data_IF_521810024087
#
_entry.id   IF_521810024087
#
_cell.length_a   1.000
_cell.length_b   1.000
_cell.length_c   1.000
_cell.angle_alpha   90.00
_cell.angle_beta   90.00
_cell.angle_gamma   90.00
#
_symmetry.space_group_name_H-M   'P 1'
#
loop_
_entity.id
_entity.type
_entity.pdbx_description
1 polymer ?
#
# COMPACT_ATOMS: atom_id res chain seq x y z
N UNK A 1 -61.35 39.32 50.01
CA UNK A 1 -62.39 38.16 49.59
C UNK A 1 -62.08 37.91 47.99
N UNK A 2 -61.91 36.09 48.26
CA UNK A 2 -61.92 35.25 46.52
C UNK A 2 -61.51 35.65 45.02
N UNK A 3 -60.99 35.15 44.91
CA UNK A 3 -61.35 34.06 43.32
C UNK A 3 -60.51 34.65 41.82
N UNK A 4 -59.65 33.26 41.86
CA UNK A 4 -59.47 32.84 40.80
C UNK A 4 -60.10 33.37 39.20
N UNK A 5 -58.82 33.08 38.26
CA UNK A 5 -58.77 32.93 37.09
C UNK A 5 -57.06 32.30 36.72
N UNK A 6 -56.85 31.20 35.94
CA UNK A 6 -56.01 30.54 35.49
C UNK A 6 -56.19 30.43 33.80
N UNK A 7 -55.03 30.38 33.17
CA UNK A 7 -54.42 29.83 32.03
C UNK A 7 -54.09 30.50 31.26
N UNK A 8 -53.11 30.26 30.00
CA UNK A 8 -52.57 29.01 29.84
C UNK A 8 -50.96 29.13 29.05
N UNK A 9 -49.64 28.80 30.42
CA UNK A 9 -48.78 28.87 29.38
C UNK A 9 -47.82 27.60 29.05
N UNK A 10 -48.55 27.69 27.83
CA UNK A 10 -48.27 26.60 26.58
C UNK A 10 -46.37 26.70 26.15
N UNK A 11 -45.80 26.25 27.05
CA UNK A 11 -44.25 26.01 26.93
C UNK A 11 -44.16 24.91 25.75
N UNK A 12 -43.80 25.28 24.55
CA UNK A 12 -43.83 24.39 23.91
C UNK A 12 -42.03 23.90 24.11
N UNK A 13 -41.93 22.68 24.55
CA UNK A 13 -40.57 22.16 24.84
C UNK A 13 -40.32 21.96 23.20
N UNK A 14 -39.32 22.40 23.21
CA UNK A 14 -38.32 22.58 21.83
C UNK A 14 -37.42 21.28 21.88
N UNK A 15 -37.72 20.11 21.52
CA UNK A 15 -36.76 19.40 21.39
C UNK A 15 -35.94 19.28 19.98
N UNK A 16 -34.66 20.00 20.49
CA UNK A 16 -33.40 19.76 19.21
C UNK A 16 -32.99 18.96 19.39
N UNK A 17 -33.15 17.85 18.66
CA UNK A 17 -32.66 16.91 17.71
C UNK A 17 -31.45 16.85 17.63
N UNK A 18 -30.12 17.27 18.12
CA UNK A 18 -28.95 17.69 17.37
C UNK A 18 -28.38 15.99 16.85
N UNK A 19 -29.21 15.87 15.96
CA UNK A 19 -28.49 15.29 14.83
C UNK A 19 -26.84 15.00 14.60
N UNK A 20 -26.11 14.71 15.25
CA UNK A 20 -24.22 14.69 15.26
C UNK A 20 -23.84 13.66 13.54
N UNK A 21 -24.35 14.46 12.59
CA UNK A 21 -23.67 13.87 11.50
C UNK A 21 -22.44 13.61 11.63
N UNK A 22 -21.89 12.59 12.32
CA UNK A 22 -20.79 11.74 11.85
C UNK A 22 -20.66 11.66 10.29
N UNK A 23 -20.02 12.57 9.97
CA UNK A 23 -19.16 12.70 8.31
C UNK A 23 -18.29 11.80 9.20
N UNK A 24 -18.22 9.99 8.66
CA UNK A 24 -17.35 9.66 8.59
C UNK A 24 -16.48 9.25 7.34
N UNK A 25 -15.57 10.72 7.28
CA UNK A 25 -14.59 10.67 6.08
C UNK A 25 -14.25 9.17 5.75
N UNK A 26 -14.64 8.69 5.10
CA UNK A 26 -14.36 7.83 4.56
C UNK A 26 -12.73 7.90 4.53
N UNK A 27 -12.17 6.72 4.65
CA UNK A 27 -10.74 6.33 4.98
C UNK A 27 -10.37 6.26 3.30
N UNK A 28 -9.41 7.42 3.38
CA UNK A 28 -8.64 7.86 1.95
C UNK A 28 -7.81 6.23 1.42
N UNK A 29 -7.81 5.43 2.10
CA UNK A 29 -6.91 4.27 2.12
C UNK A 29 -7.39 3.32 2.82
N UNK A 30 -7.47 1.80 2.11
CA UNK A 30 -7.77 1.05 2.77
C UNK A 30 -6.93 -0.33 2.32
N UNK A 31 -6.29 -1.15 3.54
CA UNK A 31 -5.50 -2.36 2.75
C UNK A 31 -6.41 -3.58 3.42
N UNK A 32 -6.14 -4.24 2.57
CA UNK A 32 -7.14 -5.60 2.80
C UNK A 32 -6.21 -6.90 2.35
N UNK A 33 -6.75 -7.74 2.66
CA UNK A 33 -6.02 -9.03 2.42
C UNK A 33 -7.07 -9.93 1.45
N UNK A 34 -6.56 -10.51 -0.03
CA UNK A 34 -6.86 -11.20 -0.93
C UNK A 34 -5.68 -12.32 -1.59
N UNK A 35 -6.30 -12.60 -2.65
CA UNK A 35 -5.81 -13.26 -3.47
C UNK A 35 -5.66 -13.18 -5.12
N UNK A 36 -4.70 -12.91 -5.55
CA UNK A 36 -5.01 -12.99 -7.04
C UNK A 36 -3.74 -13.95 -7.73
N UNK A 37 -4.27 -14.64 -9.17
CA UNK A 37 -3.03 -15.91 -9.65
C UNK A 37 -2.70 -16.56 -8.59
N UNK A 38 -3.73 -17.27 -7.56
CA UNK A 38 -3.53 -18.17 -6.59
C UNK A 38 -2.83 -17.84 -5.57
N UNK A 39 -2.65 -16.46 -5.04
CA UNK A 39 -1.56 -15.99 -4.49
C UNK A 39 -1.76 -15.32 -3.31
N UNK A 40 -1.37 -14.99 -2.56
CA UNK A 40 -1.79 -13.78 -1.41
C UNK A 40 -0.93 -12.22 -1.96
N UNK A 41 -2.65 -11.42 -1.69
CA UNK A 41 -2.10 -10.35 -2.36
C UNK A 41 -2.46 -9.07 -1.12
N UNK A 42 -1.94 -8.05 -0.87
CA UNK A 42 -3.16 -6.70 -0.23
C UNK A 42 -3.50 -6.13 -1.22
N UNK A 43 -4.68 -5.86 -1.04
CA UNK A 43 -5.30 -5.04 -1.93
C UNK A 43 -5.62 -3.92 -1.41
N UNK A 44 -5.07 -2.63 -1.91
CA UNK A 44 -4.91 -1.05 -1.71
C UNK A 44 -6.09 -0.88 -2.57
N UNK A 45 -7.03 -0.03 -1.97
CA UNK A 45 -7.65 0.68 -2.38
C UNK A 45 -7.93 2.20 -2.21
N UNK A 46 -7.43 3.33 -2.90
CA UNK A 46 -7.75 4.84 -2.95
C UNK A 46 -8.77 4.83 -3.83
N UNK A 47 -8.79 6.48 -3.70
CA UNK A 47 -9.74 7.31 -4.44
C UNK A 47 -9.91 7.26 -6.27
N UNK A 48 -8.31 6.65 -6.92
CA UNK A 48 -8.39 7.00 -8.14
C UNK A 48 -8.06 5.18 -8.07
N UNK A 49 -7.60 4.55 -7.76
CA UNK A 49 -7.34 3.27 -7.91
C UNK A 49 -7.56 2.09 -7.07
N UNK A 50 -7.27 0.58 -7.19
CA UNK A 50 -7.11 -0.49 -6.70
C UNK A 50 -6.02 -1.20 -7.01
N UNK A 51 -5.23 -1.21 -5.96
CA UNK A 51 -3.80 -2.04 -6.08
C UNK A 51 -3.59 -3.16 -5.89
N UNK A 52 -3.31 -4.34 -6.57
CA UNK A 52 -3.00 -5.53 -5.93
C UNK A 52 -1.52 -5.82 -6.15
N UNK A 53 -0.91 -5.93 -4.84
CA UNK A 53 0.38 -6.21 -4.09
C UNK A 53 0.57 -7.82 -4.18
N UNK A 54 1.50 -8.47 -4.62
CA UNK A 54 1.79 -9.76 -4.44
C UNK A 54 2.64 -9.36 -3.15
N UNK A 55 2.36 -10.30 -2.16
CA UNK A 55 3.08 -10.33 -0.76
C UNK A 55 4.63 -11.14 -1.10
N UNK A 56 4.31 -12.27 -1.68
CA UNK A 56 5.51 -12.90 -2.01
C UNK A 56 6.71 -12.88 -3.46
N UNK A 57 5.89 -11.50 -3.95
CA UNK A 57 7.15 -11.29 -5.13
C UNK A 57 7.49 -9.79 -4.96
N UNK A 58 6.71 -8.96 -4.08
CA UNK A 58 6.69 -7.72 -3.21
C UNK A 58 6.89 -6.81 -4.41
N UNK A 59 5.39 -6.41 -5.34
CA UNK A 59 5.36 -5.79 -6.23
C UNK A 59 3.91 -5.97 -6.55
N UNK A 60 3.34 -5.09 -7.17
CA UNK A 60 2.41 -4.30 -7.83
C UNK A 60 1.57 -5.60 -9.21
N UNK A 61 1.14 -6.75 -8.87
CA UNK A 61 0.46 -7.35 -10.24
C UNK A 61 -0.90 -6.76 -10.70
N UNK A 62 -1.79 -5.74 -10.29
CA UNK A 62 -3.01 -5.19 -10.85
C UNK A 62 -2.71 -3.90 -10.40
N UNK A 63 -3.14 -2.53 -11.27
CA UNK A 63 -3.32 -1.41 -10.95
C UNK A 63 -4.58 -0.92 -12.03
N UNK A 64 -5.69 -1.17 -11.23
CA UNK A 64 -7.11 -0.66 -11.59
C UNK A 64 -7.88 0.35 -11.58
N UNK A 65 -7.67 1.36 -12.69
CA UNK A 65 -8.48 2.67 -12.19
C UNK A 65 -9.75 2.32 -12.18
N UNK A 66 -10.53 4.03 -11.64
CA UNK A 66 -12.06 3.95 -11.69
C UNK A 66 -13.15 3.26 -13.04
N UNK A 67 -12.14 3.10 -13.78
CA UNK A 67 -12.86 3.08 -14.84
C UNK A 67 -12.93 1.27 -15.09
N UNK A 68 -12.27 0.81 -14.62
CA UNK A 68 -12.25 -0.58 -14.39
C UNK A 68 -10.93 -1.39 -15.61
N UNK A 69 -10.53 -0.12 -15.92
CA UNK A 69 -8.76 -0.67 -17.02
C UNK A 69 -7.55 -0.78 -15.73
N UNK A 70 -7.02 -2.10 -16.14
CA UNK A 70 -6.00 -3.03 -15.52
C UNK A 70 -4.10 -1.77 -16.37
N UNK A 71 -4.11 -1.59 -15.93
CA UNK A 71 -2.60 -0.81 -16.37
C UNK A 71 -1.47 -1.39 -16.05
N UNK A 72 -1.43 -2.90 -15.50
CA UNK A 72 -0.21 -4.07 -15.37
C UNK A 72 -1.00 -4.78 -15.56
N UNK A 73 -1.85 -5.45 -15.30
CA UNK A 73 -2.90 -6.97 -15.84
C UNK A 73 -1.74 -8.22 -16.07
N UNK A 74 -1.00 -8.19 -15.05
CA UNK A 74 -0.01 -9.61 -15.12
C UNK A 74 -0.82 -10.73 -14.39
N UNK A 75 -0.30 -11.79 -15.53
CA UNK A 75 -0.38 -13.00 -15.36
C UNK A 75 0.74 -14.13 -15.06
N UNK A 76 0.10 -14.77 -14.32
CA UNK A 76 1.15 -15.99 -13.47
C UNK A 76 1.57 -16.83 -15.39
N UNK A 77 1.02 -16.87 -16.08
CA UNK A 77 1.26 -18.23 -17.26
C UNK A 77 1.39 -17.38 -18.54
N UNK A 78 2.15 -17.30 -19.50
CA UNK A 78 3.27 -18.05 -19.06
C UNK A 78 4.30 -17.01 -17.86
N UNK A 79 5.08 -17.12 -17.22
CA UNK A 79 5.87 -16.56 -16.46
C UNK A 79 7.18 -15.60 -16.68
N UNK A 80 7.64 -16.85 -18.10
CA UNK A 80 9.21 -16.60 -18.12
C UNK A 80 9.56 -17.15 -19.53
N UNK A 81 8.94 -16.43 -20.82
CA UNK A 81 8.60 -17.28 -21.82
C UNK A 81 8.70 -15.72 -22.65
N UNK A 82 10.07 -15.84 -23.66
CA UNK A 82 9.55 -14.53 -24.66
C UNK A 82 9.81 -15.10 -25.95
N UNK A 83 8.86 -14.37 -26.64
CA UNK A 83 8.20 -13.17 -26.08
C UNK A 83 6.94 -13.30 -25.53
N UNK A 84 5.81 -14.54 -25.39
CA UNK A 84 4.88 -14.47 -24.95
C UNK A 84 3.77 -13.85 -23.62
N UNK A 85 5.46 -14.10 -23.10
CA UNK A 85 5.18 -12.85 -21.05
C UNK A 85 5.03 -11.98 -21.12
N UNK A 86 5.30 -11.35 -22.43
CA UNK A 86 4.77 -9.52 -22.45
C UNK A 86 3.66 -9.43 -22.19
N UNK A 87 2.68 -10.40 -23.01
CA UNK A 87 1.36 -10.14 -22.30
C UNK A 87 0.72 -11.07 -21.19
N UNK A 88 1.87 -11.34 -20.14
CA UNK A 88 1.52 -12.19 -18.76
C UNK A 88 2.76 -11.56 -17.71
N UNK A 89 3.81 -12.86 -17.61
CA UNK A 89 4.45 -13.33 -16.44
C UNK A 89 5.68 -11.91 -16.38
N UNK A 90 5.83 -10.97 -17.79
CA UNK A 90 6.98 -10.33 -17.91
C UNK A 90 6.34 -8.81 -17.17
N UNK A 91 4.84 -8.79 -16.78
CA UNK A 91 4.08 -7.61 -16.50
C UNK A 91 4.25 -7.15 -14.55
N UNK A 92 4.57 -6.43 -14.56
CA UNK A 92 5.09 -6.16 -12.99
C UNK A 92 5.11 -4.45 -12.78
N UNK A 93 5.27 -3.81 -11.47
CA UNK A 93 6.34 -2.76 -11.08
C UNK A 93 6.31 -3.42 -9.29
N UNK A 94 7.41 -2.88 -9.52
CA UNK A 94 8.70 -2.40 -9.57
C UNK A 94 9.65 -3.02 -10.65
N UNK A 95 9.39 -4.49 -10.69
CA UNK A 95 10.20 -5.79 -10.74
C UNK A 95 11.81 -5.30 -10.74
N UNK A 96 12.26 -5.00 -9.35
CA UNK A 96 13.38 -4.28 -9.02
C UNK A 96 15.03 -4.82 -8.93
N UNK A 97 14.52 -5.86 -8.71
CA UNK A 97 15.90 -7.13 -8.73
C UNK A 97 16.43 -7.78 -10.04
N UNK A 98 16.86 -7.65 -10.83
CA UNK A 98 17.55 -8.58 -12.41
C UNK A 98 18.81 -9.03 -11.90
N UNK A 99 19.18 -10.58 -12.35
CA UNK A 99 20.08 -10.66 -13.23
C UNK A 99 20.79 -12.10 -12.24
N UNK A 100 21.43 -12.88 -13.05
CA UNK A 100 21.88 -13.94 -12.49
C UNK A 100 22.93 -13.96 -11.31
N UNK A 101 23.71 -12.95 -11.53
CA UNK A 101 24.59 -12.60 -10.45
C UNK A 101 24.19 -12.07 -8.88
N UNK A 102 22.73 -11.63 -9.04
CA UNK A 102 21.98 -11.66 -8.17
C UNK A 102 20.71 -12.41 -7.50
N UNK A 103 21.22 -12.99 -6.31
CA UNK A 103 20.66 -13.94 -5.33
C UNK A 103 19.00 -13.91 -5.27
N UNK A 104 19.04 -12.70 -5.34
CA UNK A 104 17.69 -11.96 -4.65
C UNK A 104 16.84 -11.88 -6.09
N UNK A 105 16.88 -12.36 -7.45
CA UNK A 105 16.29 -12.08 -8.99
C UNK A 105 15.16 -12.68 -8.84
N UNK A 106 14.05 -11.60 -9.23
CA UNK A 106 12.82 -11.64 -9.22
C UNK A 106 12.51 -11.07 -8.15
N UNK A 107 13.15 -10.33 -6.95
CA UNK A 107 12.42 -9.47 -5.95
C UNK A 107 11.87 -8.01 -6.41
N UNK A 108 10.58 -7.46 -6.02
CA UNK A 108 9.86 -6.66 -6.82
C UNK A 108 8.99 -7.14 -7.76
N UNK A 109 9.18 -8.16 -8.79
CA UNK A 109 8.19 -8.68 -9.92
C UNK A 109 7.47 -9.59 -8.96
N UNK A 110 6.04 -9.37 -8.91
CA UNK A 110 5.04 -10.14 -8.86
C UNK A 110 4.87 -11.50 -9.60
N UNK A 111 5.20 -13.01 -9.01
CA UNK A 111 4.56 -14.24 -9.25
C UNK A 111 5.83 -14.74 -8.19
N UNK A 112 7.26 -14.41 -8.35
CA UNK A 112 8.34 -14.70 -7.38
C UNK A 112 8.08 -15.16 -6.16
N UNK A 113 8.92 -16.12 -5.70
CA UNK A 113 8.49 -15.83 -4.12
C UNK A 113 10.12 -15.17 -3.50
N UNK A 114 10.94 -14.41 -3.86
CA UNK A 114 11.95 -13.83 -2.92
C UNK A 114 11.89 -12.61 -1.96
N UNK A 115 10.75 -12.32 -1.85
CA UNK A 115 10.35 -11.47 -0.77
C UNK A 115 9.36 -11.68 0.41
N UNK A 116 9.43 -11.00 1.49
CA UNK A 116 8.31 -11.03 2.36
C UNK A 116 7.55 -9.58 2.66
N UNK A 117 6.07 -9.21 2.80
CA UNK A 117 5.83 -8.22 2.74
C UNK A 117 4.87 -8.27 4.19
N UNK A 118 4.74 -6.91 4.37
CA UNK A 118 4.26 -6.52 5.63
C UNK A 118 3.19 -5.57 5.81
N UNK A 119 2.00 -4.85 5.98
CA UNK A 119 1.25 -3.92 6.61
C UNK A 119 2.13 -3.23 7.55
N UNK A 120 2.47 -1.84 7.47
CA UNK A 120 3.21 -1.91 8.97
C UNK A 120 2.11 -0.37 9.43
N UNK A 121 1.37 0.16 8.80
CA UNK A 121 0.45 1.03 9.15
C UNK A 121 -0.64 1.37 8.07
N UNK A 122 -1.60 1.82 8.58
CA UNK A 122 -2.60 1.50 7.61
C UNK A 122 -2.61 2.56 6.16
N UNK A 123 -1.21 2.89 5.37
CA UNK A 123 -1.23 3.35 4.34
C UNK A 123 0.29 3.06 3.95
N UNK A 124 0.37 2.22 4.38
CA UNK A 124 1.91 1.75 4.30
C UNK A 124 2.59 -0.08 4.08
N UNK A 125 3.07 -0.50 3.31
CA UNK A 125 2.97 -1.78 3.23
C UNK A 125 5.28 -1.72 2.85
N UNK A 126 5.77 -2.61 3.85
CA UNK A 126 7.25 -2.50 4.25
C UNK A 126 7.30 -4.48 2.96
N UNK A 127 8.31 -4.56 2.35
CA UNK A 127 8.86 -5.19 1.64
C UNK A 127 10.33 -5.77 2.41
N UNK A 128 10.72 -6.50 2.37
CA UNK A 128 11.80 -7.36 2.40
C UNK A 128 12.52 -8.43 1.53
N UNK A 129 13.55 -8.58 0.93
CA UNK A 129 14.39 -9.76 0.44
C UNK A 129 14.12 -10.98 1.15
N UNK A 130 13.82 -12.00 0.92
CA UNK A 130 14.62 -13.26 1.88
C UNK A 130 15.73 -13.02 2.17
N UNK A 131 16.78 -13.06 1.78
CA UNK A 131 18.13 -12.77 2.35
C UNK A 131 18.14 -11.46 2.90
N UNK A 132 17.39 -10.81 3.38
CA UNK A 132 17.32 -9.45 4.07
C UNK A 132 18.37 -8.65 3.14
N UNK A 133 18.59 -8.63 2.00
CA UNK A 133 19.70 -7.61 1.65
C UNK A 133 19.23 -6.71 0.77
N UNK A 134 18.11 -6.33 0.64
CA UNK A 134 17.16 -5.30 -0.22
C UNK A 134 15.62 -5.42 0.89
N UNK A 135 15.78 -4.26 0.52
CA UNK A 135 14.11 -3.56 1.17
C UNK A 135 13.22 -2.40 1.05
N UNK A 136 12.30 -2.26 0.92
CA UNK A 136 11.38 -1.28 0.36
C UNK A 136 10.24 -1.05 1.09
N UNK A 137 9.63 0.43 1.15
CA UNK A 137 8.56 1.04 1.77
C UNK A 137 7.55 1.37 0.78
N UNK A 138 6.63 0.51 0.26
CA UNK A 138 5.09 1.56 -0.31
C UNK A 138 4.49 2.21 0.44
N UNK A 139 3.87 3.89 0.01
CA UNK A 139 3.36 4.48 1.36
C UNK A 139 2.44 4.88 0.35
N UNK A 140 0.72 4.95 0.75
CA UNK A 140 -0.41 5.05 -0.24
C UNK A 140 -0.87 6.96 0.26
N UNK A 141 -1.27 7.72 -1.07
CA UNK A 141 -2.36 8.54 -0.53
C UNK A 141 -3.43 8.22 -1.08
N UNK A 142 -4.75 9.12 -1.03
CA UNK A 142 -5.45 9.19 -2.63
C UNK A 142 -5.22 8.93 -3.53
N UNK A 143 -4.40 9.56 -4.19
CA UNK A 143 -3.95 9.76 -5.72
C UNK A 143 -2.44 8.73 -5.53
N UNK A 144 -1.84 8.82 -4.88
CA UNK A 144 -0.11 8.07 -5.26
C UNK A 144 0.08 7.25 -4.32
N UNK A 145 0.77 6.30 -5.32
CA UNK A 145 1.72 5.14 -4.32
C UNK A 145 2.90 5.65 -4.37
N UNK A 146 4.29 6.17 -3.44
CA UNK A 146 5.01 6.47 -3.17
C UNK A 146 6.28 4.95 -2.55
N UNK A 147 7.05 4.80 -3.48
CA UNK A 147 8.11 3.85 -2.91
C UNK A 147 9.24 4.28 -2.61
N UNK A 148 10.39 3.64 -1.49
CA UNK A 148 11.06 4.18 -0.89
C UNK A 148 11.96 2.90 -0.77
N UNK A 149 13.20 2.96 -1.90
CA UNK A 149 14.08 2.11 -1.46
C UNK A 149 15.23 1.82 0.12
N UNK A 150 14.58 1.00 0.73
CA UNK A 150 14.99 1.65 2.07
C UNK A 150 16.50 0.70 2.88
N UNK A 151 16.71 0.01 1.94
CA UNK A 151 17.57 -1.28 2.13
C UNK A 151 17.81 -1.60 0.75
N UNK A 152 19.52 -1.26 0.30
CA UNK A 152 20.05 -1.85 -1.12
C UNK A 152 21.66 -2.41 -1.13
N UNK A 153 21.92 -3.85 -1.40
CA UNK A 153 23.07 -4.39 -1.55
C UNK A 153 23.78 -3.45 -2.39
N UNK A 154 24.98 -2.87 -1.61
CA UNK A 154 26.18 -1.95 -2.01
C UNK A 154 26.90 -2.66 -3.40
N UNK A 155 26.78 -3.85 -3.68
CA UNK A 155 27.94 -4.76 -4.33
C UNK A 155 26.78 -4.53 -5.76
N UNK A 156 25.77 -4.83 -5.77
CA UNK A 156 24.82 -4.89 -7.27
C UNK A 156 23.59 -4.02 -7.04
N UNK A 157 23.71 -3.52 -8.85
CA UNK A 157 22.43 -2.23 -8.74
C UNK A 157 21.49 -3.11 -9.15
N UNK A 158 20.38 -2.42 -9.60
CA UNK A 158 18.39 -1.93 -9.42
C UNK A 158 18.01 -1.40 -10.05
N UNK A 159 16.79 -1.34 -10.78
CA UNK A 159 16.22 -0.66 -11.32
C UNK A 159 14.56 -0.41 -11.03
N UNK A 160 13.85 0.32 -11.30
CA UNK A 160 12.54 0.90 -11.10
C UNK A 160 11.92 0.65 -12.75
N UNK A 161 11.18 -0.44 -12.72
CA UNK A 161 10.55 -0.89 -14.00
C UNK A 161 9.14 -1.05 -13.81
N UNK A 162 8.24 -0.06 -14.81
CA UNK A 162 6.84 -0.16 -14.97
C UNK A 162 6.39 -1.07 -16.91
N UNK A 163 6.17 -2.44 -16.24
CA UNK A 163 6.09 -2.94 -17.29
C UNK A 163 4.41 -3.48 -17.60
N UNK A 164 3.20 -3.15 -18.75
CA UNK A 164 2.14 -3.40 -18.43
C UNK A 164 1.26 -2.95 -19.60
N UNK A 165 0.24 -3.43 -20.01
CA UNK A 165 -0.50 -2.69 -21.11
C UNK A 165 -0.87 -0.90 -20.35
N UNK A 166 -0.94 -0.07 -21.18
CA UNK A 166 -1.76 1.25 -21.57
C UNK A 166 -2.95 1.69 -21.12
N UNK A 167 -3.79 1.71 -20.25
CA UNK A 167 -5.31 1.93 -19.94
C UNK A 167 -6.10 0.64 -20.33
N UNK A 168 -5.52 -0.51 -19.87
CA UNK A 168 -5.86 -2.15 -19.91
C UNK A 168 -5.95 -2.50 -21.12
N UNK A 169 -5.09 -2.39 -22.30
CA UNK A 169 -4.88 -2.85 -23.23
C UNK A 169 -3.84 -2.36 -24.28
N UNK A 170 -3.61 -3.84 -25.09
CA UNK A 170 -2.09 -3.52 -26.21
C UNK A 170 -2.44 -2.62 -27.56
N UNK A 171 -2.76 -1.33 -27.68
CA UNK A 171 -2.69 -0.39 -28.98
C UNK A 171 -1.87 0.59 -29.00
N UNK A 172 -0.61 0.06 -28.69
CA UNK A 172 0.30 1.33 -29.03
C UNK A 172 0.16 2.25 -30.47
N UNK A 173 -0.43 2.00 -31.13
CA UNK A 173 -1.18 3.54 -32.29
C UNK A 173 -1.91 4.65 -31.58
N UNK A 174 -2.66 3.96 -30.67
CA UNK A 174 -3.99 4.79 -29.73
C UNK A 174 -3.41 5.09 -28.51
N UNK A 175 -1.86 4.81 -28.17
CA UNK A 175 -1.32 5.17 -26.90
C UNK A 175 -0.20 6.90 -27.31
N UNK A 176 -0.29 7.38 -26.28
CA UNK A 176 0.68 8.41 -26.14
C UNK A 176 1.32 8.33 -25.18
N UNK A 177 2.41 9.38 -25.23
CA UNK A 177 3.60 9.04 -24.14
C UNK A 177 4.48 10.67 -23.27
N UNK A 178 5.06 10.99 -22.84
CA UNK A 178 5.96 12.04 -22.78
C UNK A 178 6.50 11.87 -21.70
N UNK A 179 7.78 12.76 -21.08
CA UNK A 179 9.20 12.25 -20.62
C UNK A 179 8.96 13.94 -20.06
N UNK A 180 9.96 14.22 -19.23
CA UNK A 180 10.57 15.73 -18.74
C UNK A 180 12.12 16.62 -19.94
N UNK A 181 11.63 15.53 -20.67
CA UNK A 181 12.31 16.41 -22.14
C UNK A 181 11.42 16.54 -23.41
N UNK A 182 10.21 16.11 -22.92
CA UNK A 182 9.34 16.74 -23.86
C UNK A 182 7.71 15.69 -24.24
N UNK A 183 6.84 16.45 -24.93
CA UNK A 183 5.50 14.94 -25.41
C UNK A 183 4.32 16.09 -25.55
N UNK A 184 3.36 15.63 -25.67
CA UNK A 184 2.82 14.18 -26.09
C UNK A 184 3.51 13.35 -27.02
N UNK A 185 4.23 12.41 -27.27
CA UNK A 185 4.99 11.47 -28.36
C UNK A 185 3.64 10.42 -28.68
N UNK A 186 3.73 9.91 -30.25
CA UNK A 186 2.83 9.08 -30.39
C UNK A 186 3.97 7.65 -30.94
N UNK A 187 5.28 7.95 -31.36
CA UNK A 187 6.09 6.78 -31.98
C UNK A 187 6.24 5.79 -30.84
N UNK A 188 6.00 4.60 -31.50
CA UNK A 188 6.07 3.15 -30.65
C UNK A 188 7.17 2.62 -31.11
N UNK A 189 8.48 3.15 -29.67
CA UNK A 189 9.78 2.66 -29.71
C UNK A 189 9.44 1.33 -29.36
N UNK A 190 10.71 0.68 -30.26
CA UNK A 190 10.78 -1.29 -30.29
C UNK A 190 11.96 -1.60 -29.54
N UNK A 191 12.12 -3.16 -29.71
CA UNK A 191 13.35 -3.63 -29.63
C UNK A 191 14.76 -2.92 -30.01
N UNK A 192 14.62 -2.71 -31.35
CA UNK A 192 16.20 -2.19 -32.25
C UNK A 192 16.12 -0.47 -32.22
N UNK A 193 14.88 -0.15 -31.51
CA UNK A 193 14.58 1.35 -31.27
C UNK A 193 13.96 1.94 -30.53
N UNK A 194 14.99 1.56 -29.14
CA UNK A 194 14.44 1.40 -27.58
C UNK A 194 14.58 3.17 -27.51
N UNK A 195 13.69 4.14 -26.64
CA UNK A 195 14.10 5.31 -26.35
C UNK A 195 15.11 5.53 -25.20
N UNK A 196 16.22 6.04 -25.31
CA UNK A 196 17.29 5.93 -24.21
C UNK A 196 17.14 7.28 -23.82
N UNK A 197 17.46 8.05 -22.94
CA UNK A 197 17.80 9.35 -21.92
C UNK A 197 17.76 9.47 -20.64
N UNK A 198 17.92 10.55 -19.79
CA UNK A 198 17.23 10.45 -18.32
C UNK A 198 16.63 11.63 -17.77
N UNK A 199 15.40 10.41 -17.71
CA UNK A 199 14.26 11.07 -17.17
C UNK A 199 13.88 10.92 -16.02
N UNK A 200 13.07 12.04 -15.80
CA UNK A 200 13.20 12.24 -14.42
C UNK A 200 11.94 11.92 -13.92
N UNK A 201 10.77 12.13 -14.88
CA UNK A 201 9.66 11.54 -14.79
C UNK A 201 8.76 11.02 -16.48
N UNK A 202 8.13 10.36 -16.02
CA UNK A 202 7.44 10.21 -17.61
C UNK A 202 5.76 9.68 -17.53
N UNK A 203 4.80 10.20 -18.19
CA UNK A 203 3.39 10.06 -18.53
C UNK A 203 3.53 8.78 -19.65
N UNK A 204 1.94 8.59 -19.31
CA UNK A 204 1.52 7.24 -20.23
C UNK A 204 0.10 7.32 -20.50
N UNK A 205 -0.54 7.69 -21.71
CA UNK A 205 -1.90 7.94 -22.11
C UNK A 205 -2.33 7.17 -22.97
N UNK A 206 -3.92 6.94 -23.31
CA UNK A 206 -4.52 6.57 -24.51
C UNK A 206 -5.32 7.33 -24.77
N UNK A 207 -5.65 7.69 -25.89
CA UNK A 207 -6.91 8.92 -27.07
C UNK A 207 -7.71 8.72 -26.31
N UNK A 208 -8.55 7.47 -25.72
CA UNK A 208 -9.80 7.05 -25.70
C UNK A 208 -9.97 6.65 -24.09
N UNK A 209 -8.85 7.68 -23.39
CA UNK A 209 -9.12 7.61 -21.94
C UNK A 209 -8.72 8.68 -21.37
N UNK A 210 -9.66 9.16 -20.22
CA UNK A 210 -9.46 10.26 -19.68
C UNK A 210 -8.12 10.40 -18.15
N UNK A 211 -7.58 8.99 -17.92
CA UNK A 211 -6.94 8.72 -17.43
C UNK A 211 -5.18 8.84 -17.88
N UNK A 212 -4.31 9.15 -16.93
CA UNK A 212 -3.05 9.11 -17.40
C UNK A 212 -2.25 8.47 -16.22
N UNK A 213 -1.66 7.72 -16.96
CA UNK A 213 -0.99 7.25 -15.58
C UNK A 213 0.78 8.11 -15.45
N UNK A 214 1.29 8.36 -14.30
CA UNK A 214 2.85 9.23 -14.54
C UNK A 214 4.00 8.16 -12.98
N UNK A 215 5.23 8.53 -13.60
CA UNK A 215 5.99 7.69 -12.72
C UNK A 215 7.07 8.91 -12.85
N UNK A 216 7.59 9.49 -11.38
CA UNK A 216 8.09 10.34 -11.43
C UNK A 216 9.56 9.84 -10.00
N UNK A 217 10.70 10.10 -10.29
CA UNK A 217 11.95 9.73 -9.36
C UNK A 217 12.32 11.26 -9.01
N UNK A 218 12.34 10.70 -7.62
CA UNK A 218 12.02 11.98 -6.48
C UNK A 218 13.63 12.55 -6.64
N UNK A 219 14.66 11.72 -6.23
CA UNK A 219 16.25 12.13 -6.66
C UNK A 219 16.85 12.09 -8.20
N UNK A 220 17.61 13.55 -8.68
CA UNK A 220 17.79 13.10 -10.26
C UNK A 220 18.97 12.38 -10.13
N UNK A 221 19.20 11.62 -11.32
CA UNK A 221 20.57 10.95 -11.36
C UNK A 221 21.00 11.14 -12.62
N UNK A 222 21.87 10.17 -12.94
CA UNK A 222 22.56 10.36 -14.51
C UNK A 222 22.42 9.29 -15.01
N UNK A 223 21.52 8.20 -14.80
CA UNK A 223 21.63 6.94 -15.27
C UNK A 223 20.62 7.17 -16.62
N UNK A 224 20.96 5.89 -16.98
CA UNK A 224 20.13 6.16 -18.76
C UNK A 224 18.67 4.85 -18.09
N UNK A 225 17.65 5.84 -18.56
CA UNK A 225 16.30 5.39 -18.45
C UNK A 225 16.25 4.79 -19.85
N UNK A 226 14.76 3.73 -19.79
CA UNK A 226 14.75 3.26 -20.93
C UNK A 226 12.46 2.87 -21.19
N UNK A 227 12.09 3.40 -22.68
CA UNK A 227 11.00 3.53 -22.91
C UNK A 227 10.84 3.18 -24.39
N UNK A 228 10.28 1.80 -24.47
CA UNK A 228 9.86 0.86 -25.44
C UNK A 228 8.50 -0.13 -25.13
N UNK A 229 7.72 -0.47 -26.45
CA UNK A 229 6.88 -1.59 -26.26
C UNK A 229 7.34 -3.08 -26.64
N UNK A 230 6.83 -3.70 -25.88
CA UNK A 230 7.34 -5.44 -26.13
C UNK A 230 6.25 -5.96 -26.48
N UNK A 231 5.85 -6.57 -27.77
CA UNK A 231 4.80 -7.26 -28.38
C UNK A 231 5.15 -9.01 -27.76
N UNK A 232 3.98 -9.23 -27.58
CA UNK A 232 4.22 -10.89 -27.23
C UNK A 232 4.11 -12.10 -27.82
N UNK A 233 4.59 -11.53 -29.59
CA UNK A 233 4.62 -12.60 -30.64
C UNK A 233 5.85 -11.86 -31.56
N UNK A 234 6.71 -12.65 -32.17
CA UNK A 234 7.79 -12.41 -32.48
C UNK A 234 8.15 -12.19 -33.70
N UNK A 235 6.47 -11.59 -34.31
CA UNK A 235 6.59 -10.24 -34.94
C UNK A 235 7.14 -9.15 -34.23
N UNK A 236 7.15 -8.53 -32.64
CA UNK A 236 7.06 -7.48 -32.53
C UNK A 236 5.98 -6.94 -32.02
N UNK A 237 6.51 -5.23 -31.43
CA UNK A 237 5.47 -4.51 -30.47
C UNK A 237 4.12 -4.28 -32.02
N UNK A 238 4.89 -3.75 -33.45
CA UNK A 238 3.53 -3.86 -34.32
C UNK A 238 2.85 -4.62 -34.86
N UNK A 239 2.85 -6.07 -34.54
CA UNK A 239 1.86 -6.73 -35.23
C UNK A 239 1.82 -7.90 -33.90
N UNK A 240 1.54 -7.78 -32.69
CA UNK A 240 1.44 -8.59 -31.78
C UNK A 240 0.06 -8.36 -31.45
N UNK A 241 -0.88 -8.80 -30.85
CA UNK A 241 -1.60 -8.41 -30.39
C UNK A 241 -2.06 -8.42 -28.99
N UNK A 242 -0.85 -8.57 -28.38
CA UNK A 242 -1.13 -8.00 -26.93
C UNK A 242 0.71 -7.96 -26.37
N UNK A 243 0.77 -7.27 -25.69
CA UNK A 243 1.81 -7.25 -25.29
C UNK A 243 1.82 -5.85 -23.89
N UNK A 244 3.18 -4.90 -23.60
CA UNK A 244 3.30 -4.11 -22.84
C UNK A 244 3.90 -2.80 -23.21
N UNK A 245 3.68 -2.05 -22.46
CA UNK A 245 4.99 -0.60 -22.59
C UNK A 245 6.20 -1.10 -21.59
N UNK A 246 6.75 -1.37 -21.52
CA UNK A 246 8.24 -0.96 -20.64
C UNK A 246 8.90 0.12 -20.31
N UNK A 247 8.66 0.42 -19.30
CA UNK A 247 8.87 2.15 -19.00
C UNK A 247 10.48 1.55 -17.82
N UNK A 248 11.56 2.14 -17.82
CA UNK A 248 12.43 1.99 -16.58
C UNK A 248 13.30 2.81 -16.35
N UNK A 249 13.06 3.10 -14.78
CA UNK A 249 14.62 4.17 -14.53
C UNK A 249 15.46 2.98 -13.58
N UNK A 250 16.87 3.89 -14.58
CA UNK A 250 17.93 3.24 -14.36
C UNK A 250 18.02 1.96 -15.72
N UNK A 251 17.38 1.58 -15.83
CA UNK A 251 17.24 0.79 -17.20
C UNK A 251 18.17 0.75 -18.20
N UNK A 252 19.54 0.78 -18.52
CA UNK A 252 20.12 1.06 -19.66
C UNK A 252 19.88 -0.35 -20.37
N UNK A 253 21.25 -0.12 -21.18
CA UNK A 253 20.88 -1.06 -22.54
C UNK A 253 21.53 -2.24 -22.56
N UNK A 254 21.07 -3.00 -23.09
CA UNK A 254 20.98 -4.84 -22.86
C UNK A 254 20.45 -5.24 -21.78
N UNK A 255 19.05 -4.34 -21.15
CA UNK A 255 18.40 -5.12 -19.98
C UNK A 255 19.47 -5.18 -18.96
N UNK A 256 20.81 -3.81 -18.54
CA UNK A 256 21.27 -3.72 -17.45
C UNK A 256 20.97 -3.09 -16.35
N UNK A 257 20.55 -2.86 -15.20
CA UNK A 257 20.25 -2.49 -14.00
C UNK A 257 21.36 -1.38 -13.85
N UNK A 258 21.29 0.44 -13.02
CA UNK A 258 22.07 1.62 -13.41
C UNK A 258 21.64 1.49 -12.02
N UNK A 259 20.53 1.76 -11.16
CA UNK A 259 20.59 2.50 -9.87
C UNK A 259 21.05 1.41 -8.89
N UNK A 260 21.50 2.16 -7.31
CA UNK A 260 22.32 1.93 -7.06
C UNK A 260 22.04 2.55 -5.43
N UNK A 261 22.45 2.10 -4.63
CA UNK A 261 22.36 2.30 -2.93
C UNK A 261 20.70 2.64 -2.58
N UNK A 262 20.33 3.19 -1.37
CA UNK A 262 19.15 3.10 -0.94
C UNK A 262 18.96 4.90 -0.47
N UNK A 263 17.68 5.14 -0.62
CA UNK A 263 16.88 6.60 -0.25
C UNK A 263 16.16 6.47 -1.60
N UNK A 264 16.78 6.02 -2.80
CA UNK A 264 15.85 6.07 -3.81
C UNK A 264 14.24 6.28 -3.50
N UNK A 265 13.60 7.35 -4.37
CA UNK A 265 12.05 7.85 -3.94
C UNK A 265 11.53 7.57 -5.27
N UNK A 266 10.27 6.81 -5.89
CA UNK A 266 9.37 7.23 -6.77
C UNK A 266 8.16 7.07 -6.31
N UNK A 267 7.12 8.12 -7.12
CA UNK A 267 5.95 8.25 -6.84
C UNK A 267 5.33 7.76 -8.45
N UNK A 268 4.20 6.86 -8.18
CA UNK A 268 3.05 6.17 -9.01
C UNK A 268 1.83 6.95 -8.88
N UNK A 269 1.21 7.62 -9.93
CA UNK A 269 -0.04 8.06 -9.78
C UNK A 269 -0.88 7.90 -11.14
N UNK A 270 -2.43 7.98 -10.70
CA UNK A 270 -3.19 8.18 -11.66
C UNK A 270 -3.40 10.02 -12.20
N UNK A 271 -3.28 10.48 -12.85
CA UNK A 271 -4.05 12.05 -13.39
C UNK A 271 -5.44 11.38 -14.53
N UNK A 272 -6.41 12.27 -13.66
CA UNK A 272 -7.94 12.21 -13.94
C UNK A 272 -8.14 13.67 -15.29
N UNK A 273 -8.47 13.28 -16.27
CA UNK A 273 -7.82 14.89 -17.52
C UNK A 273 -9.43 15.31 -17.34
N UNK A 274 -10.19 15.90 -17.18
CA UNK A 274 -11.77 16.60 -17.83
C UNK A 274 -12.09 16.25 -19.29
N UNK A 275 -11.41 15.54 -19.66
CA UNK A 275 -12.33 15.40 -21.17
C UNK A 275 -10.74 14.70 -22.04
N UNK A 276 -11.04 13.67 -22.94
CA UNK A 276 -10.25 12.92 -24.18
C UNK A 276 -9.59 13.90 -24.53
N UNK A 277 -7.89 13.91 -24.34
CA UNK A 277 -7.15 14.87 -24.79
C UNK A 277 -7.18 15.21 -25.92
N UNK A 278 -6.87 16.56 -26.70
CA UNK A 278 -6.46 16.73 -27.88
C UNK A 278 -4.25 16.63 -27.43
N UNK A 279 -4.02 15.55 -28.34
CA UNK A 279 -2.06 15.62 -28.51
C UNK A 279 -1.38 16.97 -28.97
N UNK A 280 -1.37 18.08 -28.05
CA UNK A 280 -0.55 18.92 -28.39
C UNK A 280 0.21 19.63 -27.12
N UNK A 281 1.26 20.18 -27.32
CA UNK A 281 2.04 21.07 -26.51
C UNK A 281 1.38 21.82 -24.55
N UNK A 282 -0.36 21.94 -24.99
CA UNK A 282 -0.95 22.20 -23.95
C UNK A 282 -1.29 21.16 -22.71
N UNK A 283 -1.34 20.30 -23.44
CA UNK A 283 -1.44 18.59 -22.78
C UNK A 283 -0.05 18.27 -21.97
N UNK A 284 0.71 18.78 -22.72
CA UNK A 284 2.17 18.75 -22.12
C UNK A 284 2.40 19.61 -20.84
N UNK A 285 2.46 20.36 -20.92
CA UNK A 285 2.77 21.28 -20.25
C UNK A 285 1.54 21.75 -19.20
N UNK A 286 0.17 21.02 -18.68
CA UNK A 286 -0.73 20.94 -17.91
C UNK A 286 -0.27 19.32 -16.83
N UNK A 287 0.15 18.40 -17.63
CA UNK A 287 0.85 16.87 -17.02
C UNK A 287 1.89 17.09 -16.57
N UNK A 288 2.95 17.77 -16.77
CA UNK A 288 4.78 18.39 -16.35
C UNK A 288 3.82 18.99 -15.33
N UNK A 289 3.18 20.09 -15.45
CA UNK A 289 3.00 20.77 -13.88
C UNK A 289 2.48 19.91 -12.82
N UNK A 290 1.15 19.38 -13.01
CA UNK A 290 0.75 17.99 -12.17
C UNK A 290 1.64 17.22 -11.84
N UNK A 291 2.88 16.41 -12.50
CA UNK A 291 3.79 15.35 -11.89
C UNK A 291 5.11 16.79 -11.17
N UNK A 292 5.30 17.39 -12.00
CA UNK A 292 5.81 18.68 -10.89
C UNK A 292 5.35 18.89 -9.67
N UNK A 293 3.88 19.07 -9.25
CA UNK A 293 3.48 19.23 -8.39
C UNK A 293 3.22 18.25 -7.29
N UNK A 294 3.43 16.58 -7.67
CA UNK A 294 3.67 15.70 -7.23
C UNK A 294 4.82 15.21 -6.64
N UNK A 295 5.73 15.70 -7.38
CA UNK A 295 7.23 15.23 -7.29
C UNK A 295 7.59 16.67 -5.81
N UNK A 296 6.76 17.64 -5.35
CA UNK A 296 7.24 18.46 -4.45
C UNK A 296 6.47 18.33 -3.21
N UNK A 297 5.11 16.97 -3.35
CA UNK A 297 3.93 17.00 -2.06
C UNK A 297 5.08 16.77 -1.00
N UNK A 298 4.58 17.04 0.64
CA UNK A 298 5.42 16.15 1.54
C UNK A 298 5.15 15.49 1.63
N UNK A 299 6.51 13.93 1.60
CA UNK A 299 6.06 12.71 1.91
C UNK A 299 5.77 12.50 3.37
N UNK A 300 4.15 11.40 2.93
CA UNK A 300 4.21 10.51 4.21
C UNK A 300 4.82 10.11 4.97
N UNK A 301 5.26 10.82 6.32
CA UNK A 301 6.04 10.12 7.55
C UNK A 301 4.89 9.79 7.74
N UNK A 302 5.48 8.24 7.92
CA UNK A 302 4.32 7.61 8.67
C UNK A 302 4.71 7.82 10.32
N UNK A 303 3.76 8.36 11.05
CA UNK A 303 3.82 8.62 12.62
C UNK A 303 4.31 7.64 13.39
N UNK A 304 5.55 7.40 14.12
CA UNK A 304 6.13 6.53 14.77
C UNK A 304 4.76 5.66 15.53
N UNK A 305 3.95 4.70 14.95
CA UNK A 305 3.22 3.38 15.70
C UNK A 305 4.51 3.25 16.70
N UNK A 306 3.09 3.69 18.02
CA UNK A 306 4.13 2.84 19.15
C UNK A 306 4.79 1.30 18.94
N UNK A 307 5.18 0.84 18.58
CA UNK A 307 5.68 -0.78 18.50
C UNK A 307 5.32 -1.15 19.54
N UNK A 308 4.39 -2.01 19.85
CA UNK A 308 4.55 -2.89 21.06
C UNK A 308 5.85 -4.03 20.35
N UNK A 309 7.05 -3.50 20.55
CA UNK A 309 8.13 -4.06 20.72
C UNK A 309 7.97 -5.32 21.97
N UNK A 310 7.14 -6.48 21.10
CA UNK A 310 7.46 -7.75 22.44
C UNK A 310 8.44 -8.23 22.03
N UNK A 311 9.46 -7.75 23.78
CA UNK A 311 10.86 -8.32 23.52
C UNK A 311 10.11 -9.72 24.64
N UNK A 312 10.69 -10.84 23.86
CA UNK A 312 10.92 -12.23 25.04
C UNK A 312 11.75 -11.84 26.02
N UNK A 313 11.36 -11.55 27.15
CA UNK A 313 12.68 -12.01 28.14
C UNK A 313 13.43 -13.20 27.98
N UNK A 314 14.67 -13.23 27.54
CA UNK A 314 15.34 -14.35 27.67
C UNK A 314 15.00 -14.98 29.11
N UNK A 315 14.51 -15.76 29.15
CA UNK A 315 14.38 -16.59 30.99
C UNK A 315 14.92 -17.52 30.69
N UNK A 316 15.77 -17.19 31.42
CA UNK A 316 17.17 -17.70 32.82
C UNK A 316 17.10 -17.78 33.54
N UNK A 317 15.90 -18.00 34.39
CA UNK A 317 15.50 -18.41 35.61
C UNK A 317 13.83 -18.93 35.73
N UNK A 318 13.63 -19.92 35.65
CA UNK A 318 11.79 -20.60 35.92
C UNK A 318 11.23 -20.16 37.39
N UNK A 319 11.86 -19.40 38.06
CA UNK A 319 11.38 -19.12 40.06
C UNK A 319 10.74 -17.58 40.08
N UNK A 320 11.36 -16.73 39.12
CA UNK A 320 10.36 -15.15 39.65
C UNK A 320 9.37 -14.48 38.64
N UNK A 321 8.32 -14.69 38.75
CA UNK A 321 6.75 -14.40 38.18
C UNK A 321 6.67 -13.33 39.14
N UNK A 322 7.14 -12.03 38.63
CA UNK A 322 6.59 -10.39 38.82
C UNK A 322 7.23 -9.63 37.85
N UNK A 323 6.36 -9.85 36.66
CA UNK A 323 6.37 -9.70 35.28
C UNK A 323 6.21 -7.66 35.29
N UNK A 324 6.56 -6.68 35.48
CA UNK A 324 5.94 -5.16 35.48
C UNK A 324 6.24 -5.12 33.95
N UNK A 325 5.11 -4.46 33.15
CA UNK A 325 5.37 -4.19 32.05
C UNK A 325 5.97 -2.69 32.27
N UNK A 326 7.19 -2.13 32.01
CA UNK A 326 8.23 -1.03 31.66
C UNK A 326 8.38 -0.44 30.32
N UNK A 327 7.67 0.43 30.65
CA UNK A 327 7.22 1.51 29.72
C UNK A 327 8.03 2.39 30.20
N UNK A 328 9.28 2.80 28.52
CA UNK A 328 10.24 3.55 28.44
C UNK A 328 10.09 4.98 27.19
N UNK A 329 9.91 6.16 28.26
CA UNK A 329 9.65 7.19 27.26
C UNK A 329 11.17 7.85 26.71
N UNK A 330 11.72 7.48 25.71
CA UNK A 330 12.94 8.62 25.65
C UNK A 330 12.74 10.03 25.74
N UNK A 331 13.52 10.46 26.55
CA UNK A 331 13.20 11.62 27.50
C UNK A 331 13.39 12.59 27.02
N UNK A 332 12.10 13.85 27.39
CA UNK A 332 11.95 15.16 27.10
C UNK A 332 11.79 15.86 28.39
N UNK A 333 12.85 16.95 27.97
CA UNK A 333 13.34 17.74 28.75
C UNK A 333 12.41 18.87 29.44
N UNK A 334 12.20 18.72 31.20
CA UNK A 334 11.06 19.73 31.74
C UNK A 334 10.24 20.64 30.95
N UNK A 335 9.23 20.89 31.06
CA UNK A 335 7.85 21.75 31.29
C UNK A 335 6.59 21.13 31.88
N UNK A 336 6.68 21.88 33.14
CA UNK A 336 5.43 21.24 34.03
C UNK A 336 3.83 21.75 33.43
N UNK A 337 3.07 21.30 32.59
CA UNK A 337 1.65 21.60 32.66
C UNK A 337 0.92 20.64 33.24
N UNK A 338 0.33 20.76 33.54
CA UNK A 338 -0.68 19.33 34.77
C UNK A 338 -1.91 19.33 33.40
N UNK A 339 -1.62 18.32 32.55
CA UNK A 339 -3.29 17.78 31.57
C UNK A 339 -3.51 16.59 32.42
N UNK A 340 -4.52 16.42 32.95
CA UNK A 340 -5.55 15.07 33.23
C UNK A 340 -5.51 14.27 32.35
N UNK A 341 -4.55 13.34 32.25
CA UNK A 341 -4.19 12.26 31.20
C UNK A 341 -5.17 11.43 31.88
N UNK A 342 -6.00 10.27 31.23
CA UNK A 342 -6.49 8.86 32.11
C UNK A 342 -5.66 8.10 31.74
N UNK A 343 -4.95 7.10 32.64
CA UNK A 343 -4.53 6.02 32.26
C UNK A 343 -5.25 5.10 31.86
N UNK A 344 -5.41 4.85 30.49
CA UNK A 344 -5.79 3.32 30.15
C UNK A 344 -5.01 2.24 30.93
N UNK A 345 -5.52 0.89 30.73
CA UNK A 345 -5.10 -0.45 31.53
C UNK A 345 -4.72 -0.80 30.42
N UNK A 346 -3.88 -1.82 30.69
CA UNK A 346 -3.07 -2.74 29.44
C UNK A 346 -3.92 -3.55 28.58
N UNK A 347 -5.26 -4.03 29.27
CA UNK A 347 -6.22 -4.48 28.75
C UNK A 347 -7.19 -3.52 27.36
N UNK A 348 -7.32 -2.49 27.93
CA UNK A 348 -8.23 -1.56 27.06
C UNK A 348 -6.94 -0.94 25.88
N UNK A 349 -6.15 -0.99 25.73
CA UNK A 349 -5.03 -1.02 24.90
C UNK A 349 -5.09 -2.40 23.54
N UNK A 350 -5.23 -3.45 24.24
CA UNK A 350 -5.20 -4.64 23.78
C UNK A 350 -6.36 -5.20 22.12
N UNK A 351 -7.52 -4.59 23.11
CA UNK A 351 -9.27 -4.53 22.41
C UNK A 351 -9.29 -4.24 21.45
N UNK A 352 -8.79 -3.33 20.30
CA UNK A 352 -8.84 -3.53 18.88
C UNK A 352 -8.33 -4.45 18.12
N UNK A 353 -7.39 -5.74 18.78
CA UNK A 353 -6.61 -6.44 17.76
C UNK A 353 -7.26 -7.92 18.12
N UNK A 354 -7.96 -7.87 18.91
CA UNK A 354 -8.79 -8.98 19.37
C UNK A 354 -9.07 -10.13 18.48
N UNK A 355 -9.39 -9.20 17.14
CA UNK A 355 -9.60 -10.43 15.51
C UNK A 355 -8.61 -10.56 14.57
N UNK A 356 -7.02 -10.21 14.94
CA UNK A 356 -6.06 -10.98 14.53
C UNK A 356 -5.35 -11.75 15.59
N UNK A 357 -5.31 -12.58 16.44
CA UNK A 357 -4.65 -13.15 17.60
C UNK A 357 -4.86 -14.64 17.30
N UNK A 358 -3.82 -14.40 17.16
CA UNK A 358 -3.85 -16.61 17.14
C UNK A 358 -4.27 -17.26 18.31
N UNK A 359 -4.96 -18.31 18.09
CA UNK A 359 -5.58 -19.24 19.20
C UNK A 359 -4.34 -18.94 19.91
N UNK A 360 -2.92 -19.46 19.97
CA UNK A 360 -2.73 -19.57 21.84
C UNK A 360 -2.39 -17.95 22.58
N UNK A 361 -2.53 -16.87 21.45
CA UNK A 361 -2.52 -15.61 22.34
C UNK A 361 -3.79 -15.13 22.78
N UNK A 362 -4.83 -16.21 22.08
CA UNK A 362 -6.20 -15.78 23.03
C UNK A 362 -6.54 -16.47 24.32
N UNK A 363 -6.08 -17.66 24.05
CA UNK A 363 -5.98 -17.96 25.39
C UNK A 363 -5.12 -17.81 26.78
N UNK A 364 -3.69 -17.52 26.36
CA UNK A 364 -2.85 -16.93 27.29
C UNK A 364 -3.55 -15.32 27.61
N UNK A 365 -3.98 -14.69 26.96
CA UNK A 365 -5.00 -13.43 27.07
C UNK A 365 -6.63 -13.99 27.58
N UNK A 366 -6.92 -14.94 27.57
CA UNK A 366 -7.54 -15.69 28.32
C UNK A 366 -7.22 -16.12 30.12
N UNK A 367 -6.43 -16.56 29.88
CA UNK A 367 -5.47 -17.06 31.23
C UNK A 367 -4.98 -16.08 32.16
N UNK A 368 -4.79 -14.88 31.73
CA UNK A 368 -4.01 -13.35 32.24
C UNK A 368 -5.70 -13.05 32.58
N UNK A 369 -6.46 -12.87 31.92
CA UNK A 369 -8.16 -12.32 32.61
C UNK A 369 -8.29 -12.62 33.42
N UNK A 370 -8.49 -14.42 33.38
CA UNK A 370 -8.70 -14.96 34.80
C UNK A 370 -8.37 -14.51 36.26
N UNK A 371 -6.99 -14.31 35.78
CA UNK A 371 -6.19 -13.83 36.74
C UNK A 371 -6.11 -12.66 37.55
N UNK A 372 -7.05 -11.97 36.96
CA UNK A 372 -7.03 -10.64 37.45
C UNK A 372 -8.40 -10.79 38.58
N UNK A 373 -8.31 -9.97 39.99
CA UNK A 373 -9.39 -9.76 40.93
C UNK A 373 -10.15 -8.51 40.28
N UNK A 374 -11.42 -8.98 40.50
CA UNK A 374 -12.63 -8.16 39.53
C UNK A 374 -13.36 -7.92 38.49
N UNK A 375 -14.17 -7.17 38.12
CA UNK A 375 -14.92 -7.43 36.90
C UNK A 375 -14.45 -7.10 35.77
N UNK A 376 -14.64 -7.06 34.55
CA UNK A 376 -13.99 -6.80 33.45
C UNK A 376 -14.19 -5.66 33.59
N UNK A 377 -13.50 -4.64 32.52
CA UNK A 377 -13.96 -3.23 32.08
C UNK A 377 -15.23 -3.44 30.96
N UNK A 378 -16.37 -2.64 30.55
CA UNK A 378 -17.47 -2.78 30.45
C UNK A 378 -16.91 -2.99 28.86
N UNK A 379 -16.55 -1.95 28.04
CA UNK A 379 -16.01 -2.38 26.69
C UNK A 379 -15.31 -3.33 26.52
N UNK A 380 -14.34 -3.79 27.33
CA UNK A 380 -13.85 -5.10 27.20
C UNK A 380 -15.25 -6.29 27.00
N UNK A 381 -15.92 -6.31 27.63
CA UNK A 381 -16.92 -7.64 27.62
C UNK A 381 -17.69 -6.86 26.60
N UNK A 382 -18.18 -5.86 26.14
CA UNK A 382 -18.45 -5.74 24.88
C UNK A 382 -18.42 -6.17 23.20
N UNK A 383 -16.83 -6.24 23.98
CA UNK A 383 -15.89 -6.42 22.24
C UNK A 383 -15.83 -8.15 22.34
N UNK A 384 -15.55 -8.86 23.70
CA UNK A 384 -15.59 -10.24 23.27
C UNK A 384 -16.84 -11.02 23.47
N UNK A 385 -17.60 -10.11 23.62
CA UNK A 385 -19.36 -10.31 23.77
C UNK A 385 -19.61 -10.70 21.69
N UNK A 386 -19.66 -9.21 21.08
CA UNK A 386 -19.16 -9.62 19.82
C UNK A 386 -18.11 -10.49 18.65
N UNK A 387 -17.30 -10.95 19.35
CA UNK A 387 -16.26 -11.62 18.80
C UNK A 387 -16.67 -12.90 18.84
N UNK A 388 -17.75 -13.36 20.42
CA UNK A 388 -18.02 -15.06 20.48
C UNK A 388 -19.47 -15.11 19.72
N UNK A 389 -20.12 -13.83 19.02
CA UNK A 389 -21.45 -14.16 18.22
C UNK A 389 -20.72 -14.37 17.17
N UNK A 390 -19.56 -14.34 15.99
CA UNK A 390 -19.23 -14.66 14.82
C UNK A 390 -18.78 -16.24 15.17
N UNK A 391 -19.78 -17.11 14.41
CA UNK A 391 -19.55 -18.41 13.96
C UNK A 391 -18.34 -18.53 13.09
N UNK A 392 -18.05 -17.30 12.00
CA UNK A 392 -16.84 -17.67 11.40
C UNK A 392 -15.44 -17.57 12.34
N UNK A 393 -15.67 -17.18 13.56
CA UNK A 393 -14.12 -17.41 14.62
C UNK A 393 -14.00 -19.00 15.12
N UNK A 394 -13.27 -19.65 14.96
CA UNK A 394 -12.94 -21.17 15.20
C UNK A 394 -12.31 -21.31 17.04
N UNK A 395 -12.45 -20.02 16.94
CA UNK A 395 -12.12 -19.34 19.17
C UNK A 395 -13.40 -19.25 20.07
N UNK A 396 -14.61 -18.91 18.73
CA UNK A 396 -15.56 -18.42 19.61
C UNK A 396 -16.51 -19.00 20.65
N UNK A 397 -16.14 -20.33 20.90
CA UNK A 397 -16.39 -21.34 22.31
C UNK A 397 -15.56 -21.19 23.11
N UNK A 398 -14.06 -21.15 22.86
CA UNK A 398 -13.37 -20.13 23.70
C UNK A 398 -13.56 -19.10 24.75
N UNK A 399 -14.06 -17.85 23.69
CA UNK A 399 -13.86 -16.67 24.51
C UNK A 399 -15.98 -16.91 25.13
N UNK A 400 -16.81 -17.40 24.20
CA UNK A 400 -18.23 -17.98 25.12
C UNK A 400 -17.91 -18.40 26.62
N UNK A 401 -16.80 -19.38 26.97
CA UNK A 401 -16.31 -19.96 27.88
C UNK A 401 -15.94 -18.95 28.97
N UNK A 402 -15.06 -18.03 28.46
CA UNK A 402 -14.40 -17.32 29.49
C UNK A 402 -15.18 -16.51 29.76
N UNK A 403 -16.30 -15.45 28.81
CA UNK A 403 -17.32 -14.65 29.37
C UNK A 403 -18.56 -15.15 30.44
N UNK A 404 -18.82 -16.91 30.37
CA UNK A 404 -19.13 -17.64 31.26
C UNK A 404 -19.03 -17.50 32.69
N UNK A 405 -17.36 -17.68 33.01
CA UNK A 405 -17.15 -18.13 33.76
C UNK A 405 -17.21 -16.39 34.94
N UNK A 406 -16.86 -15.42 34.08
CA UNK A 406 -17.16 -14.08 34.56
C UNK A 406 -18.41 -13.59 35.23
N UNK A 407 -19.58 -14.22 34.79
CA UNK A 407 -21.19 -13.94 34.74
C UNK A 407 -21.07 -14.53 36.16
N UNK A 408 -20.43 -15.29 36.61
CA UNK A 408 -20.37 -16.43 38.37
C UNK A 408 -20.29 -15.62 39.15
N UNK A 409 -20.89 -15.04 40.11
CA UNK A 409 -21.01 -14.59 41.15
C UNK A 409 -19.54 -14.74 42.12
#
# INVERSE_FOLDING_TARGET
>A
MCWRRYSNAVRVLSVTIIFTFFCQAALAVRITESHYQGRPHFIIETKLATYYFDQAGGGFSRLIDNDGKDWIEFKKEPLESFPASAAAGFRGMPNALFGDANPDNGGGHPGFNQCKSYVVDRQSIHTQTKSGRWAWTWSFTETTATMVMTKADPSLPWWFLYEGPIAGSFTPKEKYWGTDKGGPRRDVPAKNSQYYDHIQWAYFGDINSTKVLYLAQHQPDQQIDTVWYLGSSKKGSAKAVDGMLVFGFGRGQKAQPQLTGQGQTFTVGLLELPAVPALDDALHGSLQSAVTQALTQPRYQPKPSVALVYRPLAVTDPMAFNGIIAFTNPATSSNKEASNQRSWSPLELLAPHLISLSKSNILELMENLQAEPGPWPEVLKQRLIVASQNRAYPQADIIRAAIGRQARP
#
